data_IF_058454437739
#
_entry.id   IF_058454437739
#
_cell.length_a   1.000
_cell.length_b   1.000
_cell.length_c   1.000
_cell.angle_alpha   90.00
_cell.angle_beta   90.00
_cell.angle_gamma   90.00
#
_symmetry.space_group_name_H-M   'P 1'
#
loop_
_entity.id
_entity.type
_entity.pdbx_description
1 polymer ?
#
# COMPACT_ATOMS: atom_id res chain seq x y z
N UNK A 1 13.89 5.96 -24.07
CA UNK A 1 14.31 7.11 -23.71
C UNK A 1 14.48 7.06 -22.71
N UNK A 2 15.94 7.50 -21.68
CA UNK A 2 16.33 7.91 -20.70
C UNK A 2 15.17 9.18 -20.14
N UNK A 3 13.86 8.87 -19.24
CA UNK A 3 12.88 10.14 -18.45
C UNK A 3 14.24 10.55 -17.28
N UNK A 4 14.00 11.96 -17.42
CA UNK A 4 13.96 12.74 -16.81
C UNK A 4 13.26 13.28 -15.81
N UNK A 5 12.43 13.18 -15.01
CA UNK A 5 11.60 14.02 -14.33
C UNK A 5 11.55 15.57 -14.65
N UNK A 6 10.49 16.07 -15.27
CA UNK A 6 10.84 17.79 -15.16
C UNK A 6 10.93 18.45 -13.52
N UNK A 7 11.34 19.28 -13.32
CA UNK A 7 12.03 19.69 -11.83
C UNK A 7 10.32 20.38 -11.45
N UNK A 8 9.17 20.33 -11.74
CA UNK A 8 8.13 20.69 -11.35
C UNK A 8 7.00 19.28 -10.66
N UNK A 9 7.80 18.23 -11.23
CA UNK A 9 7.11 17.10 -10.59
C UNK A 9 7.65 16.61 -9.41
N UNK A 10 8.78 16.62 -9.34
CA UNK A 10 9.53 16.86 -8.16
C UNK A 10 9.29 18.07 -7.22
N UNK A 11 9.15 18.77 -7.46
CA UNK A 11 8.68 20.36 -6.69
C UNK A 11 7.00 19.78 -6.16
N UNK A 12 6.12 19.63 -6.72
CA UNK A 12 4.89 19.04 -6.80
C UNK A 12 5.13 17.50 -5.31
N UNK A 13 5.38 16.52 -5.59
CA UNK A 13 5.28 15.29 -4.80
C UNK A 13 6.49 15.78 -3.52
N UNK A 14 7.57 16.33 -2.90
CA UNK A 14 8.15 17.46 -2.35
C UNK A 14 6.72 17.99 -1.41
N UNK A 15 5.87 18.67 -1.96
CA UNK A 15 5.41 19.96 -1.32
C UNK A 15 3.98 18.93 -1.08
N UNK A 16 3.50 17.91 -2.02
CA UNK A 16 2.53 17.22 -1.68
C UNK A 16 2.80 16.34 -0.03
N UNK A 17 4.37 15.66 -0.24
CA UNK A 17 4.91 15.37 1.08
C UNK A 17 4.72 16.03 2.58
N UNK A 18 5.42 16.97 1.93
CA UNK A 18 5.46 17.89 2.99
C UNK A 18 3.84 18.64 3.76
N UNK A 19 2.92 18.84 2.59
CA UNK A 19 1.64 18.94 3.03
C UNK A 19 0.98 17.81 3.93
N UNK A 20 1.07 16.69 3.63
CA UNK A 20 0.90 15.65 4.45
C UNK A 20 1.44 15.83 5.97
N UNK A 21 2.64 16.19 5.93
CA UNK A 21 3.25 16.30 7.25
C UNK A 21 2.80 16.93 7.98
N UNK A 22 2.68 17.98 7.28
CA UNK A 22 1.67 19.64 8.27
C UNK A 22 0.40 18.67 8.07
N UNK A 23 -0.41 18.50 7.50
CA UNK A 23 -1.65 17.96 7.96
C UNK A 23 -1.90 16.66 9.24
N UNK A 24 -0.96 16.23 9.27
CA UNK A 24 -0.63 14.68 10.28
C UNK A 24 -0.49 15.49 11.50
N UNK A 25 0.50 16.40 11.71
CA UNK A 25 0.65 17.42 12.95
C UNK A 25 -0.64 18.39 13.46
N UNK A 26 -1.37 19.00 12.64
CA UNK A 26 -2.52 19.86 13.02
C UNK A 26 -3.86 18.69 13.30
N UNK A 27 -4.08 17.51 12.44
CA UNK A 27 -5.32 17.14 13.06
C UNK A 27 -5.16 15.50 13.57
N UNK A 28 -5.40 15.33 14.63
CA UNK A 28 -4.82 13.84 15.21
C UNK A 28 -6.00 13.19 14.96
N UNK A 29 -5.25 11.80 14.31
CA UNK A 29 -6.19 10.72 13.80
C UNK A 29 -7.11 10.08 15.07
N UNK A 30 -8.33 9.71 14.27
CA UNK A 30 -9.20 9.33 15.50
C UNK A 30 -8.80 8.06 15.63
N UNK A 31 -9.10 7.70 17.36
CA UNK A 31 -8.75 6.27 17.71
C UNK A 31 -7.21 5.97 17.86
N UNK A 32 -6.52 6.83 17.59
CA UNK A 32 -4.96 6.62 17.47
C UNK A 32 -4.51 6.93 19.03
N UNK A 33 -3.47 6.63 19.17
CA UNK A 33 -2.80 7.45 20.69
C UNK A 33 -1.89 8.83 20.27
N UNK A 34 -2.37 9.53 20.90
CA UNK A 34 -1.85 11.41 20.45
C UNK A 34 -0.46 11.64 21.66
N UNK A 35 0.39 12.01 21.34
CA UNK A 35 1.12 12.80 21.68
C UNK A 35 1.17 14.17 21.43
N UNK A 36 1.15 15.21 22.22
CA UNK A 36 1.51 16.53 22.21
C UNK A 36 3.22 16.96 22.71
N UNK A 37 3.87 17.54 21.95
CA UNK A 37 4.95 18.26 22.16
C UNK A 37 5.25 19.71 21.54
N UNK A 38 5.85 20.28 22.09
CA UNK A 38 5.51 22.15 21.87
C UNK A 38 3.95 22.62 21.36
N UNK A 39 2.87 21.79 20.76
CA UNK A 39 1.88 22.28 20.53
C UNK A 39 2.03 21.90 19.42
N UNK A 40 2.91 20.73 19.02
CA UNK A 40 2.53 19.30 17.74
C UNK A 40 1.86 18.19 18.45
N UNK A 41 1.23 17.93 17.70
CA UNK A 41 0.46 16.22 17.92
C UNK A 41 1.08 15.74 17.13
N UNK A 42 1.44 14.24 17.53
CA UNK A 42 1.88 13.30 16.98
C UNK A 42 1.21 11.89 17.15
N UNK A 43 0.44 11.44 16.25
CA UNK A 43 -0.67 10.26 16.19
C UNK A 43 0.60 8.91 16.16
N UNK A 44 0.05 7.50 16.77
CA UNK A 44 0.27 6.67 16.91
C UNK A 44 -0.28 5.45 16.54
N UNK A 45 -0.26 4.27 16.08
CA UNK A 45 -0.90 3.25 15.58
C UNK A 45 -0.37 1.93 17.17
N UNK A 46 -1.03 1.30 17.13
CA UNK A 46 -0.96 0.27 18.13
C UNK A 46 0.12 -0.69 18.11
N UNK A 47 0.05 -0.89 16.04
CA UNK A 47 0.80 -1.70 15.93
C UNK A 47 2.28 -0.90 15.43
N UNK A 48 2.69 0.36 15.96
CA UNK A 48 3.95 0.81 15.70
C UNK A 48 5.19 0.28 16.33
N UNK A 49 4.92 0.47 17.78
CA UNK A 49 6.05 -0.56 18.71
C UNK A 49 6.36 -1.89 18.06
N UNK A 50 5.39 -2.89 17.75
CA UNK A 50 6.20 -3.69 17.44
C UNK A 50 7.24 -4.06 16.24
N UNK A 51 6.78 -2.82 15.19
CA UNK A 51 7.54 -2.38 14.17
C UNK A 51 9.00 -1.81 14.22
N UNK A 52 8.96 -1.01 15.57
CA UNK A 52 9.67 -0.12 16.18
C UNK A 52 10.94 -1.04 16.64
N UNK A 53 10.31 -2.53 17.38
CA UNK A 53 11.22 -3.27 17.79
C UNK A 53 11.98 -4.14 16.88
N UNK A 54 11.19 -4.56 15.79
CA UNK A 54 11.67 -5.21 14.89
C UNK A 54 12.77 -4.37 14.33
N UNK A 55 13.03 -3.49 14.03
CA UNK A 55 13.89 -2.48 13.26
C UNK A 55 15.18 -2.70 14.31
N UNK A 56 15.06 -2.49 15.79
CA UNK A 56 16.19 -2.41 16.79
C UNK A 56 16.58 -3.87 16.63
N UNK A 57 15.88 -4.84 16.44
CA UNK A 57 16.44 -6.47 17.12
C UNK A 57 17.31 -6.79 15.47
N UNK A 58 16.52 -6.28 14.26
CA UNK A 58 16.95 -7.23 12.75
C UNK A 58 18.42 -7.05 12.73
N UNK A 59 19.02 -8.40 12.23
CA UNK A 59 18.48 -9.27 11.88
C UNK A 59 18.23 -10.72 12.77
N UNK A 60 18.30 -10.50 14.00
CA UNK A 60 18.42 -11.04 15.08
C UNK A 60 16.88 -11.83 15.35
N UNK A 61 16.72 -13.24 16.24
CA UNK A 61 16.10 -13.90 16.42
C UNK A 61 14.81 -13.77 17.22
N UNK A 62 14.92 -13.01 17.73
CA UNK A 62 13.57 -12.81 18.99
C UNK A 62 13.07 -11.68 18.30
N UNK A 63 12.76 -11.58 16.75
CA UNK A 63 11.97 -10.42 16.22
C UNK A 63 11.25 -11.24 15.49
N UNK A 64 11.32 -12.79 15.69
CA UNK A 64 10.07 -14.07 14.47
C UNK A 64 9.40 -14.40 15.66
N UNK A 65 8.90 -13.87 16.50
CA UNK A 65 7.86 -15.00 17.40
C UNK A 65 6.65 -15.00 16.84
N UNK A 66 6.07 -15.60 16.54
CA UNK A 66 4.66 -16.41 15.84
C UNK A 66 3.84 -15.42 15.24
N UNK A 67 4.59 -14.31 15.01
CA UNK A 67 2.85 -13.72 13.97
C UNK A 67 3.92 -13.07 12.83
N UNK A 68 3.13 -13.66 11.25
CA UNK A 68 3.53 -13.55 10.16
C UNK A 68 2.85 -11.66 9.75
N UNK A 69 2.12 -11.73 10.72
CA UNK A 69 1.26 -10.31 9.97
C UNK A 69 2.29 -9.16 10.56
N UNK A 70 3.05 -9.51 11.48
CA UNK A 70 3.89 -8.37 12.33
C UNK A 70 5.32 -8.12 11.51
N UNK A 71 5.68 -9.79 10.82
CA UNK A 71 6.75 -9.77 10.76
C UNK A 71 6.48 -9.08 8.56
N UNK A 72 6.67 -7.76 8.59
CA UNK A 72 6.77 -7.33 7.24
C UNK A 72 8.22 -6.99 6.78
N UNK A 73 8.97 -8.05 6.60
CA UNK A 73 10.52 -8.11 6.29
C UNK A 73 10.90 -6.84 5.69
N UNK A 74 10.00 -6.27 4.29
CA UNK A 74 10.42 -5.36 3.53
C UNK A 74 10.34 -4.12 4.80
N UNK A 75 9.41 -3.87 4.93
CA UNK A 75 9.19 -2.67 6.26
C UNK A 75 10.73 -2.69 7.19
N UNK A 76 10.67 -3.34 7.39
CA UNK A 76 11.53 -3.73 9.00
C UNK A 76 13.06 -4.06 8.34
N UNK A 77 13.48 -4.47 7.23
CA UNK A 77 14.33 -4.30 6.69
C UNK A 77 15.09 -3.15 6.24
N UNK A 78 14.15 -2.41 5.66
CA UNK A 78 14.12 -0.65 5.22
C UNK A 78 14.32 -0.20 6.28
N UNK A 79 13.32 -0.31 7.45
CA UNK A 79 13.72 0.99 8.65
C UNK A 79 15.18 0.36 8.98
N UNK A 80 15.43 -0.76 9.24
CA UNK A 80 16.84 -1.25 10.08
C UNK A 80 18.17 -0.68 9.02
N UNK A 81 17.67 -0.75 7.62
CA UNK A 81 18.70 0.18 7.45
C UNK A 81 18.86 1.83 7.77
N UNK A 82 17.75 2.13 7.65
CA UNK A 82 17.58 3.65 7.91
C UNK A 82 18.10 3.52 9.43
N UNK A 83 17.56 2.84 10.31
CA UNK A 83 17.98 2.95 11.50
C UNK A 83 19.68 3.12 12.16
N UNK A 84 20.38 1.87 11.07
CA UNK A 84 21.52 1.84 11.15
C UNK A 84 22.60 3.22 10.45
N UNK A 85 22.23 3.90 9.52
CA UNK A 85 23.09 4.62 9.01
C UNK A 85 22.36 5.82 10.04
N UNK A 86 21.37 6.34 11.01
CA UNK A 86 21.41 7.04 11.79
C UNK A 86 22.44 6.66 12.98
N UNK A 87 22.19 5.54 13.55
CA UNK A 87 23.25 4.74 14.36
C UNK A 87 24.94 5.73 14.24
N UNK A 88 25.28 4.95 12.99
CA UNK A 88 25.99 5.19 12.56
C UNK A 88 26.66 7.13 12.66
N UNK A 89 25.93 7.59 12.24
CA UNK A 89 25.77 9.10 12.24
C UNK A 89 25.50 9.93 13.77
N UNK A 90 25.65 8.57 14.99
CA UNK A 90 24.82 9.48 15.93
C UNK A 90 24.34 10.14 16.40
N UNK A 91 23.56 10.00 15.46
CA UNK A 91 21.42 11.05 16.06
C UNK A 91 21.31 10.26 17.25
N UNK A 92 21.54 9.75 17.91
CA UNK A 92 20.99 9.37 19.45
C UNK A 92 21.56 10.11 20.22
N UNK A 93 23.16 10.88 19.77
CA UNK A 93 23.52 11.84 20.68
C UNK A 93 23.03 12.67 20.85
N UNK A 94 21.72 13.28 20.07
CA UNK A 94 21.58 14.72 19.97
C UNK A 94 19.96 14.68 20.28
N UNK A 95 19.37 13.54 20.28
CA UNK A 95 17.70 13.28 20.68
C UNK A 95 17.80 14.29 22.13
N UNK A 96 16.85 15.37 22.30
CA UNK A 96 16.25 15.79 23.39
C UNK A 96 16.27 15.61 24.54
N UNK A 97 16.37 15.45 25.76
CA UNK A 97 16.48 14.72 27.20
C UNK A 97 14.55 15.16 26.90
N UNK A 98 14.33 15.84 26.99
CA UNK A 98 12.88 16.40 27.15
C UNK A 98 11.85 15.22 26.09
N UNK A 99 12.63 15.21 25.07
CA UNK A 99 11.61 14.50 24.27
C UNK A 99 12.24 12.67 24.29
N UNK A 100 13.20 12.09 25.18
CA UNK A 100 13.22 10.90 25.57
C UNK A 100 12.37 10.95 27.09
N UNK A 101 12.14 11.78 27.90
CA UNK A 101 11.08 11.71 29.18
C UNK A 101 9.69 11.47 28.67
N UNK A 102 9.48 12.01 27.71
CA UNK A 102 8.15 12.12 26.71
C UNK A 102 8.00 10.30 26.36
N UNK A 103 8.61 10.22 25.41
CA UNK A 103 8.84 9.23 25.06
C UNK A 103 8.43 8.40 25.90
N UNK A 104 9.15 7.79 26.90
CA UNK A 104 9.41 6.85 28.50
C UNK A 104 7.87 7.13 29.00
N UNK A 105 7.21 8.39 29.41
CA UNK A 105 6.03 8.18 30.39
C UNK A 105 4.82 7.76 28.96
N UNK A 106 4.82 8.13 27.64
CA UNK A 106 3.97 7.91 26.67
C UNK A 106 4.25 6.13 26.98
N UNK A 107 5.79 5.67 26.38
CA UNK A 107 5.36 3.89 26.59
C UNK A 107 5.24 3.34 28.12
N UNK A 108 5.39 4.09 28.62
CA UNK A 108 4.53 3.60 30.21
C UNK A 108 2.61 3.78 29.90
N UNK A 109 2.37 4.50 29.34
CA UNK A 109 0.66 4.73 29.41
C UNK A 109 0.34 4.03 28.30
N UNK A 110 1.00 3.64 27.06
CA UNK A 110 0.42 3.44 26.13
C UNK A 110 0.17 2.24 25.91
N UNK A 111 1.03 1.22 27.11
CA UNK A 111 1.17 -0.17 26.65
C UNK A 111 1.21 -0.85 27.98
N UNK A 112 0.13 -2.05 27.84
CA UNK A 112 0.01 -2.73 29.51
C UNK A 112 0.94 -3.73 29.51
N UNK A 113 1.71 -3.89 28.45
CA UNK A 113 3.31 -4.27 28.61
C UNK A 113 4.70 -3.18 28.30
N UNK A 114 4.51 -2.04 28.64
CA UNK A 114 5.51 -1.06 28.84
C UNK A 114 6.93 -1.81 29.36
N UNK A 115 6.75 -2.53 30.35
CA UNK A 115 8.02 -2.94 30.75
C UNK A 115 8.68 -3.34 30.50
N UNK A 116 8.50 -4.50 28.97
CA UNK A 116 9.10 -5.63 28.27
C UNK A 116 10.14 -4.81 27.53
N UNK A 117 9.34 -3.19 26.71
CA UNK A 117 10.44 -2.60 26.37
C UNK A 117 11.36 -1.96 27.08
N UNK A 118 11.18 -1.14 28.37
CA UNK A 118 11.79 -0.24 29.25
C UNK A 118 12.58 -0.91 29.72
N UNK A 119 13.01 -2.27 29.98
CA UNK A 119 13.52 -3.26 30.79
C UNK A 119 14.66 -3.19 29.45
N UNK A 120 14.49 -3.47 28.23
CA UNK A 120 15.04 -4.53 26.97
C UNK A 120 15.98 -2.92 25.89
N UNK A 121 15.26 -1.79 25.77
CA UNK A 121 15.75 -1.06 24.85
C UNK A 121 16.20 0.70 25.33
N UNK A 122 17.07 1.23 25.04
CA UNK A 122 17.03 2.70 25.20
C UNK A 122 16.09 3.40 25.17
N UNK A 123 15.54 4.77 25.67
CA UNK A 123 14.64 5.79 24.76
C UNK A 123 15.24 6.16 23.78
N UNK A 124 16.21 6.57 23.35
CA UNK A 124 16.85 6.73 22.60
C UNK A 124 16.71 5.84 21.30
N UNK A 125 17.08 4.74 21.50
CA UNK A 125 16.82 3.13 20.09
C UNK A 125 15.31 3.62 19.95
N UNK A 126 14.09 3.80 20.79
CA UNK A 126 12.49 3.58 20.15
C UNK A 126 12.66 4.85 19.70
N UNK A 127 13.14 6.01 20.06
CA UNK A 127 12.78 7.33 18.93
C UNK A 127 12.93 7.19 17.55
N UNK A 128 14.79 6.54 17.69
CA UNK A 128 15.60 6.41 16.38
C UNK A 128 14.86 5.49 15.73
N UNK A 129 14.10 4.12 15.91
CA UNK A 129 13.75 3.08 15.21
C UNK A 129 12.04 3.99 14.68
N UNK A 130 11.34 4.92 15.79
CA UNK A 130 10.42 5.49 14.93
C UNK A 130 10.69 6.75 13.79
N UNK A 131 11.74 7.46 14.04
CA UNK A 131 12.30 8.25 13.12
C UNK A 131 12.37 7.61 11.89
N UNK A 132 13.23 6.62 11.99
CA UNK A 132 13.42 5.61 10.84
C UNK A 132 12.43 5.05 9.65
N UNK A 133 11.30 4.55 10.64
CA UNK A 133 10.15 3.96 10.13
C UNK A 133 9.20 4.63 9.14
N UNK A 134 9.18 6.34 10.21
CA UNK A 134 8.69 7.79 9.29
C UNK A 134 9.43 7.91 8.33
N UNK A 135 11.35 8.18 8.25
CA UNK A 135 11.84 8.16 6.80
C UNK A 135 11.22 7.10 5.95
N UNK A 136 11.05 5.70 6.48
CA UNK A 136 10.35 4.73 5.28
C UNK A 136 9.27 4.80 4.39
N UNK A 137 8.16 5.43 5.45
CA UNK A 137 6.95 5.71 5.24
C UNK A 137 6.94 7.21 4.15
N UNK A 138 7.80 8.16 4.48
CA UNK A 138 8.00 8.97 3.57
C UNK A 138 8.86 8.61 2.10
N UNK A 139 9.74 8.28 2.22
CA UNK A 139 10.02 7.95 1.22
C UNK A 139 8.98 6.31 -0.03
N UNK A 140 8.34 5.38 0.95
CA UNK A 140 7.20 4.88 0.14
C UNK A 140 6.74 5.83 -0.45
N UNK A 141 5.92 6.69 0.01
CA UNK A 141 4.85 8.04 -0.15
C UNK A 141 5.26 8.63 -1.57
N UNK A 142 6.42 8.93 -1.79
CA UNK A 142 7.10 9.85 -2.71
C UNK A 142 7.35 8.92 -3.66
N UNK A 143 7.58 7.76 -4.06
CA UNK A 143 7.77 7.07 -4.44
C UNK A 143 6.29 6.60 -5.24
N UNK A 144 5.26 6.04 -4.37
CA UNK A 144 3.91 6.37 -4.85
C UNK A 144 3.27 6.99 -5.61
N UNK A 145 3.89 8.75 -4.64
CA UNK A 145 2.85 9.81 -5.72
C UNK A 145 3.95 9.82 -7.29
N UNK A 146 5.35 9.70 -7.23
CA UNK A 146 6.40 9.87 -8.34
C UNK A 146 5.46 8.83 -9.17
N UNK A 147 5.55 7.59 -9.33
CA UNK A 147 4.57 6.44 -10.03
C UNK A 147 3.02 7.05 -10.67
N UNK A 148 2.27 7.48 -9.59
CA UNK A 148 1.41 8.11 -10.22
C UNK A 148 1.21 9.74 -10.97
N UNK A 149 2.12 10.44 -10.47
CA UNK A 149 2.51 11.51 -11.40
C UNK A 149 2.83 11.36 -12.66
N UNK A 150 3.97 10.56 -13.09
CA UNK A 150 4.33 9.78 -14.21
C UNK A 150 3.60 9.18 -14.94
N UNK A 151 2.74 7.97 -14.35
CA UNK A 151 1.26 7.35 -14.96
C UNK A 151 0.13 8.49 -15.45
N UNK A 152 -0.50 9.50 -15.22
CA UNK A 152 -1.04 10.30 -15.61
C UNK A 152 -0.56 11.23 -16.27
N UNK A 153 0.58 11.48 -16.18
CA UNK A 153 1.53 12.70 -17.00
C UNK A 153 1.72 12.02 -18.70
N UNK A 154 1.52 10.31 -18.58
CA UNK A 154 1.79 9.71 -19.84
C UNK A 154 0.33 9.40 -20.54
N UNK A 155 -0.79 9.34 -19.38
CA UNK A 155 -2.27 8.98 -19.88
C UNK A 155 -2.94 10.60 -20.66
N UNK A 156 -2.70 11.58 -19.52
CA UNK A 156 -3.46 12.57 -19.95
C UNK A 156 -2.57 13.68 -21.21
N UNK A 157 -1.35 13.20 -21.17
CA UNK A 157 -0.42 14.43 -21.93
C UNK A 157 -0.73 15.72 -21.33
N UNK A 158 -1.06 16.07 -20.21
CA UNK A 158 -1.36 17.22 -19.85
C UNK A 158 -0.99 17.64 -18.33
N UNK A 159 -0.24 18.49 -17.65
CA UNK A 159 0.58 18.70 -16.50
C UNK A 159 -0.88 19.55 -15.90
N UNK A 160 -1.75 20.13 -16.18
CA UNK A 160 -2.88 20.82 -15.26
C UNK A 160 -3.93 19.47 -15.21
N UNK A 161 -4.68 18.36 -15.76
CA UNK A 161 -5.24 17.15 -15.47
C UNK A 161 -4.10 16.11 -14.55
N UNK A 162 -3.05 16.02 -14.81
CA UNK A 162 -2.28 15.60 -13.99
C UNK A 162 -1.92 16.07 -12.31
N UNK A 163 -2.36 17.41 -12.29
CA UNK A 163 -2.30 18.06 -10.97
C UNK A 163 -3.36 18.00 -10.30
N UNK A 164 -4.61 17.90 -11.32
CA UNK A 164 -5.64 17.48 -10.76
C UNK A 164 -6.13 16.31 -10.34
N UNK A 165 -5.67 15.47 -11.11
CA UNK A 165 -6.19 13.81 -10.61
C UNK A 165 -4.81 13.64 -9.18
N UNK A 166 -3.78 13.98 -9.46
CA UNK A 166 -3.05 13.77 -8.57
C UNK A 166 -3.82 14.66 -6.98
N UNK A 167 -3.97 15.88 -7.16
CA UNK A 167 -4.97 16.28 -6.14
C UNK A 167 -5.90 15.68 -5.66
N UNK A 168 -7.21 15.61 -6.02
CA UNK A 168 -8.10 14.74 -5.82
C UNK A 168 -7.83 13.12 -5.32
N UNK A 169 -6.48 12.68 -5.71
CA UNK A 169 -5.99 11.38 -5.17
C UNK A 169 -5.36 11.40 -3.77
N UNK A 170 -5.36 12.60 -3.73
CA UNK A 170 -4.10 13.09 -2.16
C UNK A 170 -5.49 13.37 -1.60
N UNK A 171 -6.85 14.21 -1.63
CA UNK A 171 -7.57 14.40 -1.27
C UNK A 171 -8.59 13.31 -0.52
N UNK A 172 -9.06 12.33 -1.65
CA UNK A 172 -9.60 10.93 -1.40
C UNK A 172 -8.71 10.04 -0.75
N UNK A 173 -7.55 10.24 -1.03
CA UNK A 173 -6.50 9.26 0.54
C UNK A 173 -5.99 10.05 1.72
N UNK A 174 -6.79 11.24 2.01
CA UNK A 174 -5.93 11.84 3.00
C UNK A 174 -6.57 11.56 4.51
N UNK A 175 -7.21 11.27 4.88
CA UNK A 175 -7.69 9.91 5.93
C UNK A 175 -6.91 9.72 6.32
N UNK A 176 -6.39 8.50 4.99
CA UNK A 176 -5.37 7.28 5.27
C UNK A 176 -3.87 7.86 4.98
N UNK A 177 -3.43 9.06 4.48
CA UNK A 177 -2.44 9.17 4.29
C UNK A 177 -2.04 10.20 5.44
N UNK A 178 -2.61 10.63 6.52
CA UNK A 178 -2.58 11.30 7.54
C UNK A 178 -2.09 9.96 8.44
N UNK A 179 -3.14 8.97 8.39
CA UNK A 179 -2.52 7.67 9.16
C UNK A 179 -1.88 6.90 8.67
N UNK A 180 -0.55 7.58 7.07
CA UNK A 180 0.02 6.46 6.70
C UNK A 180 1.10 6.71 6.12
N UNK A 181 1.50 8.21 6.40
CA UNK A 181 2.94 8.76 5.56
C UNK A 181 3.89 8.88 7.13
N UNK A 182 3.65 9.82 8.14
CA UNK A 182 4.37 9.89 9.75
C UNK A 182 3.93 9.14 10.74
N UNK A 183 3.31 7.63 10.54
CA UNK A 183 3.60 7.04 11.74
C UNK A 183 3.76 5.67 11.47
N UNK A 184 4.58 4.71 12.12
CA UNK A 184 5.09 3.56 11.81
C UNK A 184 3.88 2.74 11.58
N UNK A 185 3.63 2.39 10.28
CA UNK A 185 3.19 1.35 9.84
C UNK A 185 2.92 0.89 8.36
N UNK A 186 2.41 -0.24 7.65
CA UNK A 186 2.34 -1.01 6.67
C UNK A 186 1.57 0.00 5.54
N UNK A 187 0.72 0.54 5.96
CA UNK A 187 -0.57 1.19 5.07
C UNK A 187 -0.30 1.95 4.27
N UNK A 188 0.92 2.78 3.90
CA UNK A 188 1.57 3.34 3.35
C UNK A 188 2.09 2.50 1.22
N UNK A 189 1.91 0.71 1.80
CA UNK A 189 2.43 -0.22 0.92
C UNK A 189 0.57 -0.19 0.28
N UNK A 190 -0.42 -0.19 0.50
CA UNK A 190 -1.65 -0.14 0.18
C UNK A 190 -1.76 0.79 -1.06
N UNK A 191 -0.99 2.09 -0.87
CA UNK A 191 -1.21 2.91 -2.20
C UNK A 191 0.08 2.30 -3.24
N UNK A 192 1.82 2.21 -2.69
CA UNK A 192 2.18 1.67 -3.75
C UNK A 192 2.16 0.64 -3.89
N UNK A 193 1.47 -0.68 -3.78
CA UNK A 193 1.27 -1.63 -4.58
C UNK A 193 0.43 -1.37 -5.79
N UNK A 194 -0.76 -1.33 -5.68
CA UNK A 194 -2.03 -0.88 -6.62
C UNK A 194 -1.19 0.10 -7.40
N UNK A 195 -0.14 1.29 -7.10
CA UNK A 195 0.03 2.14 -8.32
C UNK A 195 1.23 1.47 -9.17
N UNK A 196 2.10 0.72 -8.91
CA UNK A 196 3.31 -0.01 -9.10
C UNK A 196 2.38 -1.15 -10.08
N UNK A 197 1.69 -1.90 -9.54
CA UNK A 197 0.54 -2.84 -10.54
C UNK A 197 0.04 -2.14 -11.79
N UNK A 198 -0.50 -1.10 -11.42
CA UNK A 198 -1.26 -0.74 -12.98
C UNK A 198 -0.04 0.30 -13.74
N UNK A 199 0.97 0.84 -12.75
CA UNK A 199 2.25 1.30 -14.43
C UNK A 199 2.91 0.39 -14.69
N UNK A 200 3.11 -0.79 -13.98
CA UNK A 200 3.35 -1.83 -14.48
C UNK A 200 3.09 -2.48 -15.69
N UNK A 201 1.51 -2.87 -15.39
CA UNK A 201 0.73 -3.43 -16.76
C UNK A 201 0.76 -1.94 -17.89
N UNK A 202 0.62 -1.09 -17.30
CA UNK A 202 0.57 0.35 -18.80
C UNK A 202 1.86 0.08 -19.49
N UNK A 203 2.85 -0.16 -19.03
CA UNK A 203 4.25 0.07 -19.46
C UNK A 203 4.17 -1.14 -20.69
N UNK A 204 3.64 -2.79 -19.80
CA UNK A 204 3.50 -4.13 -20.86
C UNK A 204 3.35 -3.37 -21.91
N UNK A 205 2.05 -2.83 -21.89
CA UNK A 205 1.01 -3.05 -22.51
C UNK A 205 1.05 -1.98 -23.72
N UNK A 206 2.20 -1.04 -23.52
CA UNK A 206 2.85 -0.33 -24.24
C UNK A 206 4.62 -0.82 -25.10
N UNK A 207 4.50 -1.75 -24.61
CA UNK A 207 5.79 -2.43 -25.00
C UNK A 207 6.97 -1.66 -24.41
N UNK A 208 7.15 -1.27 -23.63
CA UNK A 208 7.80 -0.17 -22.55
C UNK A 208 8.41 -0.74 -21.39
N UNK A 209 7.82 -1.47 -21.29
CA UNK A 209 8.20 -2.34 -19.36
C UNK A 209 8.74 -4.14 -19.95
N UNK A 210 9.94 -4.40 -18.59
CA UNK A 210 10.39 -5.64 -18.53
C UNK A 210 9.57 -6.07 -17.96
N UNK A 211 8.95 -7.49 -18.51
CA UNK A 211 7.78 -8.46 -17.70
C UNK A 211 8.41 -9.26 -16.39
N UNK A 212 9.90 -9.45 -16.68
CA UNK A 212 10.19 -10.51 -15.63
C UNK A 212 10.26 -9.23 -14.33
N UNK A 213 11.26 -8.22 -14.80
CA UNK A 213 11.50 -7.83 -13.91
C UNK A 213 10.25 -6.53 -13.26
N UNK A 214 9.05 -6.12 -13.81
CA UNK A 214 7.56 -5.94 -13.28
C UNK A 214 7.03 -7.52 -12.21
N UNK A 215 7.28 -8.33 -12.66
CA UNK A 215 6.71 -9.51 -11.98
C UNK A 215 7.77 -9.53 -10.27
N UNK A 216 8.97 -9.82 -10.92
CA UNK A 216 9.77 -10.00 -9.33
C UNK A 216 9.95 -8.33 -8.48
N UNK A 217 9.56 -7.39 -9.14
CA UNK A 217 9.60 -5.87 -8.13
C UNK A 217 8.24 -6.05 -7.63
N UNK A 218 6.87 -6.34 -7.88
CA UNK A 218 5.54 -6.45 -7.80
C UNK A 218 5.86 -7.58 -6.61
N UNK A 219 6.34 -9.03 -6.73
CA UNK A 219 6.56 -9.69 -5.75
C UNK A 219 7.42 -9.42 -4.69
N UNK A 220 8.30 -8.73 -4.75
CA UNK A 220 9.59 -7.54 -3.18
C UNK A 220 8.01 -7.29 -2.74
N UNK A 221 7.52 -6.29 -3.57
CA UNK A 221 6.76 -5.46 -2.78
C UNK A 221 5.36 -5.79 -1.74
N UNK A 222 5.18 -7.51 -1.99
CA UNK A 222 4.36 -8.15 -1.29
C UNK A 222 5.23 -8.38 -0.06
N UNK A 223 6.74 -8.26 0.20
CA UNK A 223 7.16 -8.47 1.21
C UNK A 223 6.88 -7.08 2.26
N UNK A 224 6.55 -6.26 1.97
CA UNK A 224 5.99 -5.11 2.64
C UNK A 224 4.65 -5.19 3.33
N UNK A 225 3.48 -5.49 2.30
CA UNK A 225 2.41 -6.18 2.69
C UNK A 225 1.79 -6.91 1.72
N UNK A 226 1.35 -8.10 2.70
CA UNK A 226 0.59 -9.09 2.09
C UNK A 226 -0.81 -8.60 0.94
N UNK A 227 -0.47 -8.06 -0.14
CA UNK A 227 -1.61 -8.04 -1.70
C UNK A 227 -0.89 -8.98 -2.60
N UNK A 228 -1.68 -10.36 -2.08
CA UNK A 228 -0.99 -11.36 -3.01
C UNK A 228 -1.31 -11.13 -4.43
N UNK A 229 -2.13 -10.49 -4.70
CA UNK A 229 -2.97 -10.55 -5.94
C UNK A 229 -1.91 -9.38 -7.23
N UNK A 230 -1.42 -8.63 -6.63
CA UNK A 230 -0.23 -7.68 -7.44
C UNK A 230 0.02 -8.16 -8.73
N UNK A 231 0.93 -9.40 -7.65
CA UNK A 231 1.99 -10.06 -9.43
C UNK A 231 1.46 -10.77 -9.90
N UNK A 232 -0.34 -11.34 -9.07
CA UNK A 232 -1.22 -12.03 -10.42
C UNK A 232 -1.31 -11.55 -11.44
N UNK A 233 -1.92 -10.02 -10.70
CA UNK A 233 -2.52 -8.92 -11.69
C UNK A 233 -1.22 -9.07 -12.98
N UNK A 234 -0.11 -8.30 -12.94
CA UNK A 234 0.95 -7.84 -13.44
C UNK A 234 1.63 -9.17 -14.36
N UNK A 235 1.53 -10.73 -13.51
CA UNK A 235 2.01 -12.21 -14.49
C UNK A 235 0.94 -12.26 -15.57
N UNK A 236 -0.39 -11.84 -15.54
CA UNK A 236 -1.06 -12.55 -16.01
C UNK A 236 -2.00 -11.46 -17.34
N UNK A 237 -1.73 -10.36 -17.04
CA UNK A 237 -2.21 -9.03 -17.67
C UNK A 237 -1.51 -9.36 -19.55
N UNK A 238 -0.47 -9.64 -19.53
CA UNK A 238 0.22 -9.50 -21.37
C UNK A 238 -0.53 -10.96 -21.59
N UNK A 239 -0.83 -11.88 -20.92
CA UNK A 239 -1.39 -12.96 -21.30
C UNK A 239 -2.67 -13.19 -22.08
N UNK A 240 -3.55 -11.77 -21.50
CA UNK A 240 -4.95 -11.31 -22.00
C UNK A 240 -4.67 -10.50 -23.02
N UNK A 241 -3.79 -9.66 -22.78
CA UNK A 241 -3.96 -8.19 -23.57
C UNK A 241 -3.22 -8.67 -24.79
N UNK A 242 -1.99 -9.12 -24.46
CA UNK A 242 -1.15 -9.13 -25.53
C UNK A 242 -0.66 -10.33 -26.20
N UNK A 243 -1.28 -11.70 -25.82
CA UNK A 243 -1.05 -13.31 -26.18
C UNK A 243 -0.17 -13.65 -25.94
N UNK A 244 0.98 -13.82 -25.06
CA UNK A 244 2.09 -14.14 -24.71
C UNK A 244 1.60 -15.34 -24.58
N UNK A 245 2.41 -16.39 -24.38
CA UNK A 245 2.52 -17.81 -24.13
C UNK A 245 2.17 -18.09 -23.00
N UNK A 246 1.03 -18.96 -22.35
CA UNK A 246 0.95 -19.40 -21.25
C UNK A 246 2.20 -19.15 -20.53
N UNK A 247 3.30 -20.38 -20.77
CA UNK A 247 4.27 -20.50 -20.46
C UNK A 247 5.23 -19.22 -19.68
N UNK A 248 5.39 -18.17 -20.45
CA UNK A 248 5.95 -17.40 -20.02
C UNK A 248 5.12 -16.42 -18.64
N UNK A 249 3.69 -16.86 -18.76
CA UNK A 249 2.51 -16.23 -17.70
C UNK A 249 3.19 -17.48 -16.95
N UNK A 250 3.40 -18.38 -16.42
CA UNK A 250 3.76 -19.52 -15.50
C UNK A 250 5.29 -18.81 -14.96
N UNK A 251 6.35 -18.75 -15.50
CA UNK A 251 7.61 -17.78 -15.29
C UNK A 251 7.30 -16.84 -14.48
N UNK A 252 6.23 -15.84 -15.22
CA UNK A 252 6.38 -14.24 -14.33
C UNK A 252 5.99 -14.86 -13.27
N UNK A 253 4.71 -15.33 -13.02
CA UNK A 253 4.02 -15.86 -11.73
C UNK A 253 5.20 -16.48 -10.93
N UNK A 254 5.85 -17.49 -11.39
CA UNK A 254 6.91 -17.89 -10.32
C UNK A 254 7.94 -16.91 -9.74
N UNK A 255 8.40 -16.09 -10.65
CA UNK A 255 9.01 -14.97 -10.44
C UNK A 255 8.36 -13.93 -9.17
N UNK A 256 7.18 -13.82 -9.66
CA UNK A 256 6.48 -12.90 -8.75
C UNK A 256 6.47 -13.46 -7.22
N UNK A 257 6.32 -14.92 -6.90
CA UNK A 257 5.89 -15.07 -5.86
C UNK A 257 7.22 -15.68 -5.05
N UNK A 258 7.95 -15.93 -5.93
CA UNK A 258 9.37 -16.63 -5.44
C UNK A 258 10.16 -15.67 -3.93
N UNK A 259 9.68 -14.38 -4.09
CA UNK A 259 10.74 -13.83 -2.88
C UNK A 259 9.54 -14.04 -1.80
N UNK A 260 8.49 -14.43 -1.55
CA UNK A 260 7.61 -14.92 -0.94
C UNK A 260 8.07 -16.15 -0.27
N UNK A 261 8.05 -17.19 -1.14
CA UNK A 261 8.71 -18.38 -1.06
C UNK A 261 9.63 -18.37 -0.63
N UNK A 262 10.93 -17.89 -1.10
CA UNK A 262 12.46 -17.77 -0.11
C UNK A 262 12.34 -17.37 1.33
N UNK A 263 11.60 -16.24 1.30
CA UNK A 263 11.28 -15.67 3.05
C UNK A 263 10.48 -16.76 3.80
N UNK A 264 9.21 -17.75 3.07
CA UNK A 264 8.92 -18.31 4.39
C UNK A 264 10.00 -19.66 4.54
N UNK A 265 10.78 -19.89 3.76
CA UNK A 265 11.50 -21.06 3.56
C UNK A 265 12.83 -20.72 4.37
N UNK A 266 13.03 -19.26 4.39
CA UNK A 266 14.49 -18.89 5.46
C UNK A 266 13.96 -19.29 6.90
N UNK A 267 12.30 -18.25 6.92
CA UNK A 267 11.83 -18.37 7.84
C UNK A 267 11.83 -19.94 9.18
N UNK A 268 12.10 -20.63 7.79
CA UNK A 268 11.62 -21.97 8.43
C UNK A 268 13.12 -22.97 8.52
N UNK A 269 14.00 -22.69 7.74
CA UNK A 269 15.59 -22.53 7.88
C UNK A 269 15.72 -22.97 9.21
N UNK A 270 15.60 -21.40 9.51
CA UNK A 270 15.90 -20.68 11.07
C UNK A 270 15.38 -21.14 12.15
N UNK A 271 14.39 -22.15 12.11
CA UNK A 271 13.45 -22.81 13.02
C UNK A 271 12.28 -21.61 13.56
N UNK A 272 11.75 -20.83 12.93
CA UNK A 272 10.89 -20.30 13.18
C UNK A 272 9.36 -21.09 12.81
N UNK A 273 8.11 -20.70 14.22
CA UNK A 273 7.04 -21.27 13.99
C UNK A 273 6.13 -20.47 13.07
N UNK A 274 6.20 -20.94 11.33
CA UNK A 274 5.53 -20.24 10.65
C UNK A 274 3.95 -20.34 11.49
N UNK A 275 3.52 -19.01 12.44
CA UNK A 275 2.01 -18.70 12.62
C UNK A 275 1.66 -17.64 12.11
N UNK A 276 -0.14 -17.66 11.97
CA UNK A 276 -0.64 -16.48 11.56
C UNK A 276 -1.88 -16.63 12.70
N UNK A 277 -2.14 -15.41 13.25
CA UNK A 277 -2.88 -15.47 14.19
C UNK A 277 -4.84 -15.59 13.19
N UNK A 278 -4.70 -14.74 12.07
CA UNK A 278 -5.56 -14.08 11.58
C UNK A 278 -5.90 -15.50 10.56
N UNK A 279 -5.48 -16.58 10.20
CA UNK A 279 -5.47 -17.69 9.71
C UNK A 279 -6.29 -18.68 10.56
N UNK A 280 -5.86 -18.79 12.17
CA UNK A 280 -6.25 -19.86 13.34
C UNK A 280 -7.78 -18.73 13.73
N UNK A 281 -7.64 -17.45 13.92
CA UNK A 281 -8.94 -17.10 14.62
C UNK A 281 -10.31 -16.05 13.27
N UNK A 282 -9.64 -15.98 12.21
CA UNK A 282 -10.70 -15.75 10.34
C UNK A 282 -10.60 -17.38 9.80
N UNK A 283 -10.16 -18.11 10.15
CA UNK A 283 -9.73 -19.53 9.09
C UNK A 283 -9.79 -18.99 8.17
N UNK A 284 -9.20 -18.05 7.35
CA UNK A 284 -8.50 -17.53 6.30
C UNK A 284 -8.19 -18.81 5.51
N UNK A 285 -8.61 -19.08 4.19
CA UNK A 285 -8.29 -19.99 3.27
C UNK A 285 -9.16 -21.84 3.48
N UNK A 286 -10.04 -21.97 4.78
CA UNK A 286 -10.28 -22.92 5.35
C UNK A 286 -12.17 -22.58 5.41
N UNK A 287 -12.29 -21.17 5.35
CA UNK A 287 -13.49 -20.83 5.87
C UNK A 287 -14.59 -21.10 4.58
N UNK A 288 -14.24 -20.76 3.13
CA UNK A 288 -14.76 -21.73 2.06
C UNK A 288 -15.22 -23.28 2.38
N UNK A 289 -14.41 -23.59 2.75
CA UNK A 289 -14.29 -25.23 2.78
C UNK A 289 -15.74 -25.70 3.99
N UNK A 290 -15.71 -24.78 4.92
CA UNK A 290 -16.70 -24.90 6.54
C UNK A 290 -17.87 -24.75 5.43
N UNK A 291 -17.82 -23.24 4.84
CA UNK A 291 -19.22 -22.53 4.48
C UNK A 291 -19.83 -23.78 3.20
N UNK A 292 -19.14 -23.83 1.97
CA UNK A 292 -19.47 -25.01 1.51
C UNK A 292 -20.11 -26.12 1.74
N UNK A 293 -19.29 -26.69 2.63
CA UNK A 293 -19.88 -27.63 3.64
C UNK A 293 -21.07 -27.68 4.20
N UNK A 294 -21.45 -27.02 4.84
CA UNK A 294 -22.90 -26.49 5.25
C UNK A 294 -24.09 -25.57 4.68
N UNK A 295 -23.59 -24.88 3.91
CA UNK A 295 -24.49 -23.98 2.98
C UNK A 295 -24.55 -23.88 1.61
N UNK A 296 -23.93 -24.94 0.90
CA UNK A 296 -23.57 -24.83 -0.24
C UNK A 296 -22.66 -23.41 -1.32
N UNK A 297 -22.53 -23.90 -2.65
CA UNK A 297 -22.28 -22.78 -3.40
C UNK A 297 -22.49 -21.49 -3.41
N UNK A 298 -24.01 -21.83 -3.87
CA UNK A 298 -24.86 -20.26 -4.06
C UNK A 298 -24.89 -19.87 -2.90
N UNK A 299 -25.40 -20.32 -1.59
CA UNK A 299 -25.20 -19.26 -0.57
C UNK A 299 -24.22 -18.49 -0.48
N UNK A 300 -22.96 -19.00 0.11
CA UNK A 300 -21.65 -18.24 0.06
C UNK A 300 -21.44 -17.11 -1.01
N UNK A 301 -22.12 -17.52 -2.26
CA UNK A 301 -21.65 -16.83 -3.68
C UNK A 301 -22.53 -15.49 -3.52
N UNK A 302 -23.86 -15.60 -2.81
CA UNK A 302 -24.74 -15.10 -2.05
C UNK A 302 -24.11 -13.78 -1.22
N UNK A 303 -23.42 -14.55 -0.01
CA UNK A 303 -23.10 -13.94 0.98
C UNK A 303 -21.85 -12.65 0.69
N UNK A 304 -21.02 -13.71 -0.34
CA UNK A 304 -19.96 -12.45 -0.89
C UNK A 304 -20.21 -11.41 -1.40
N UNK A 305 -21.17 -11.77 -2.35
CA UNK A 305 -21.62 -10.71 -3.55
C UNK A 305 -22.42 -9.32 -2.35
N UNK A 306 -23.01 -9.67 -1.62
CA UNK A 306 -23.65 -9.32 -0.37
C UNK A 306 -22.38 -8.02 0.17
N UNK A 307 -21.83 -8.92 0.76
CA UNK A 307 -20.45 -7.69 1.47
C UNK A 307 -19.42 -7.45 0.33
N UNK A 308 -19.26 -8.17 -0.98
CA UNK A 308 -18.88 -6.78 -1.65
C UNK A 308 -19.36 -5.51 -2.45
N UNK A 309 -20.82 -5.89 -2.30
CA UNK A 309 -21.51 -4.16 -2.80
C UNK A 309 -21.47 -3.32 -1.64
N UNK A 310 -21.40 -4.41 -0.31
CA UNK A 310 -21.44 -3.06 0.94
C UNK A 310 -19.86 -2.31 1.11
N UNK A 311 -19.06 -3.48 0.68
CA UNK A 311 -17.50 -2.54 0.34
C UNK A 311 -17.40 -2.24 -1.08
N UNK A 312 -17.63 -2.03 -1.84
CA UNK A 312 -17.77 -1.16 -2.70
C UNK A 312 -18.36 -0.14 -2.54
N UNK A 313 -20.15 -0.07 -1.72
CA UNK A 313 -20.53 1.73 -1.40
C UNK A 313 -19.74 2.09 -0.58
N UNK A 314 -19.08 1.68 0.27
CA UNK A 314 -18.00 1.98 1.23
C UNK A 314 -16.83 2.76 0.56
N UNK A 315 -16.11 1.85 -0.20
CA UNK A 315 -15.27 3.08 -1.54
C UNK A 315 -15.42 3.52 -1.69
N UNK A 316 -16.97 3.90 -2.79
CA UNK A 316 -17.39 4.49 -3.44
C UNK A 316 -17.92 6.41 -2.23
N UNK A 317 -17.84 5.99 -0.65
CA UNK A 317 -17.88 6.55 0.05
C UNK A 317 -17.10 7.56 0.21
N UNK A 318 -16.08 6.39 0.46
CA UNK A 318 -14.45 7.11 0.68
C UNK A 318 -13.84 7.96 -0.46
N UNK A 319 -14.12 7.34 -1.37
CA UNK A 319 -14.08 8.37 -3.06
C UNK A 319 -14.75 9.03 -3.31
N UNK A 320 -15.64 9.81 -2.60
CA UNK A 320 -16.59 10.75 -2.67
C UNK A 320 -15.76 11.86 -3.67
N UNK A 321 -14.67 12.34 -3.88
CA UNK A 321 -14.21 13.31 -4.69
C UNK A 321 -13.73 12.26 -6.39
N UNK A 322 -13.16 11.81 -6.20
CA UNK A 322 -12.98 10.82 -7.42
C UNK A 322 -14.22 10.68 -7.90
N UNK A 323 -15.16 9.98 -7.35
CA UNK A 323 -16.60 9.76 -7.91
C UNK A 323 -17.35 11.02 -8.10
N UNK A 324 -17.21 11.61 -7.14
CA UNK A 324 -18.05 12.89 -7.69
C UNK A 324 -17.62 13.59 -9.12
N UNK A 325 -16.27 13.75 -9.40
CA UNK A 325 -15.28 13.90 -10.38
C UNK A 325 -15.99 13.21 -11.57
N UNK A 326 -16.27 11.95 -11.41
CA UNK A 326 -16.69 10.96 -12.86
C UNK A 326 -17.89 11.53 -12.62
N UNK A 327 -18.76 11.74 -11.86
CA UNK A 327 -20.20 12.00 -11.71
C UNK A 327 -20.22 12.91 -12.83
N UNK A 328 -20.00 14.58 -12.58
CA UNK A 328 -20.28 15.57 -13.24
C UNK A 328 -19.00 15.61 -14.79
N UNK A 329 -18.37 14.56 -15.08
CA UNK A 329 -17.52 14.16 -16.46
C UNK A 329 -18.40 13.66 -17.16
N UNK A 330 -19.26 12.55 -16.66
CA UNK A 330 -20.55 11.32 -17.30
C UNK A 330 -21.71 12.22 -17.42
N UNK A 331 -21.70 13.30 -16.79
CA UNK A 331 -23.02 14.22 -17.15
C UNK A 331 -22.52 14.91 -18.38
N UNK A 332 -21.53 15.58 -18.54
CA UNK A 332 -21.53 16.74 -19.42
C UNK A 332 -21.36 16.12 -20.78
N UNK A 333 -20.36 14.99 -20.75
CA UNK A 333 -20.35 14.44 -21.84
C UNK A 333 -20.66 12.85 -21.80
N UNK A 334 -21.87 12.18 -22.85
CA UNK A 334 -22.10 10.99 -22.13
C UNK A 334 -20.60 10.30 -23.05
N UNK A 335 -19.96 9.68 -22.47
CA UNK A 335 -19.03 9.29 -22.70
C UNK A 335 -19.18 7.34 -23.57
N UNK A 336 -19.20 7.93 -25.00
CA UNK A 336 -19.28 6.79 -26.23
C UNK A 336 -18.36 6.21 -26.06
N UNK A 337 -18.10 4.46 -25.51
CA UNK A 337 -17.08 3.80 -25.23
C UNK A 337 -16.50 3.57 -26.46
N UNK A 338 -15.67 4.45 -26.93
CA UNK A 338 -14.93 4.07 -27.87
C UNK A 338 -13.92 2.68 -28.02
N UNK A 339 -13.72 2.23 -28.87
CA UNK A 339 -13.08 0.55 -28.84
C UNK A 339 -11.08 1.36 -29.01
N UNK A 340 -10.87 2.79 -28.72
CA UNK A 340 -9.77 3.08 -28.73
C UNK A 340 -8.52 1.73 -28.28
N UNK A 341 -7.73 1.93 -28.52
CA UNK A 341 -6.60 0.84 -27.74
C UNK A 341 -6.21 1.40 -26.58
N UNK A 342 -6.52 2.23 -26.10
CA UNK A 342 -6.37 3.02 -24.79
C UNK A 342 -7.68 2.48 -23.83
N UNK A 343 -8.88 2.45 -24.45
CA UNK A 343 -10.23 2.20 -23.74
C UNK A 343 -10.25 0.97 -23.73
N UNK A 344 -9.38 0.09 -24.26
CA UNK A 344 -9.49 -1.68 -24.17
C UNK A 344 -8.23 -2.06 -23.18
N UNK A 345 -7.22 -0.72 -23.08
CA UNK A 345 -6.69 -1.45 -21.87
C UNK A 345 -7.22 -1.23 -20.83
N UNK A 346 -8.19 0.23 -20.73
CA UNK A 346 -8.81 0.33 -19.44
C UNK A 346 -9.79 -0.66 -18.89
N UNK A 347 -10.68 -1.19 -19.79
CA UNK A 347 -11.48 -2.08 -19.63
C UNK A 347 -11.02 -3.81 -19.19
N UNK A 348 -10.03 -3.83 -20.00
CA UNK A 348 -9.27 -4.99 -19.87
C UNK A 348 -8.42 -5.18 -18.29
N UNK A 349 -7.53 -4.27 -18.46
CA UNK A 349 -6.62 -4.21 -17.11
C UNK A 349 -8.16 -4.44 -15.71
N UNK A 350 -9.33 -3.06 -15.56
CA UNK A 350 -10.51 -3.04 -15.06
C UNK A 350 -11.08 -4.43 -14.87
N UNK A 351 -11.23 -5.42 -15.72
CA UNK A 351 -11.52 -6.43 -15.60
C UNK A 351 -10.41 -8.00 -14.68
N UNK A 352 -9.20 -7.48 -15.50
CA UNK A 352 -8.54 -8.46 -14.36
C UNK A 352 -8.43 -8.25 -13.16
N UNK A 353 -8.14 -6.99 -12.97
CA UNK A 353 -7.97 -6.41 -11.68
C UNK A 353 -8.78 -6.64 -11.03
N UNK A 354 -10.16 -6.01 -11.45
CA UNK A 354 -11.45 -6.27 -10.17
C UNK A 354 -11.45 -7.98 -9.71
N UNK A 355 -11.51 -8.29 -11.10
CA UNK A 355 -12.05 -9.78 -11.03
C UNK A 355 -10.39 -11.03 -9.85
N UNK A 356 -8.90 -10.32 -10.00
CA UNK A 356 -8.45 -10.64 -9.17
C UNK A 356 -8.28 -10.26 -7.88
N UNK A 357 -8.85 -9.29 -7.64
CA UNK A 357 -9.22 -8.49 -6.45
C UNK A 357 -10.56 -9.45 -5.51
N UNK A 358 -11.33 -9.59 -6.41
CA UNK A 358 -12.46 -10.45 -5.84
C UNK A 358 -12.02 -11.59 -5.55
N UNK A 359 -11.65 -12.34 -6.19
CA UNK A 359 -10.58 -13.46 -5.63
C UNK A 359 -10.10 -13.87 -4.87
N UNK A 360 -9.15 -12.44 -5.06
CA UNK A 360 -8.30 -12.66 -3.44
C UNK A 360 -9.62 -12.73 -2.01
N UNK A 361 -10.46 -11.41 -2.16
CA UNK A 361 -11.22 -11.69 -1.15
C UNK A 361 -11.79 -12.71 -0.79
N UNK A 362 -12.28 -13.25 -2.11
CA UNK A 362 -13.08 -14.39 -1.51
C UNK A 362 -12.08 -15.32 -0.61
N UNK A 363 -10.58 -15.54 -1.21
CA UNK A 363 -9.61 -16.58 -0.51
C UNK A 363 -9.50 -15.78 1.00
N UNK A 364 -9.24 -14.66 1.46
CA UNK A 364 -8.56 -14.32 2.45
C UNK A 364 -9.79 -13.88 3.39
N UNK A 365 -11.11 -13.86 2.85
CA UNK A 365 -12.20 -13.06 3.69
C UNK A 365 -12.70 -11.67 3.92
N UNK A 366 -13.36 -11.18 3.94
CA UNK A 366 -14.12 -9.62 3.74
C UNK A 366 -13.46 -9.09 4.85
N UNK A 367 -11.94 -8.04 4.77
CA UNK A 367 -11.65 -7.53 5.91
C UNK A 367 -12.05 -6.03 4.87
N UNK A 368 -13.32 -5.04 5.61
CA UNK A 368 -13.26 -4.01 4.39
C UNK A 368 -12.30 -3.10 4.29
N UNK A 369 -11.32 -2.61 5.33
CA UNK A 369 -10.49 -1.40 5.49
C UNK A 369 -9.28 -1.59 4.41
N UNK A 370 -8.96 -2.35 4.47
CA UNK A 370 -7.92 -3.32 3.04
C UNK A 370 -8.36 -2.99 1.84
N UNK A 371 -9.87 -3.37 1.56
CA UNK A 371 -10.32 -3.05 0.47
C UNK A 371 -10.08 -1.75 -0.32
N UNK A 372 -10.67 -0.50 0.36
CA UNK A 372 -11.01 0.87 -0.75
C UNK A 372 -9.48 1.21 -0.94
N UNK A 373 -8.68 0.88 -0.43
CA UNK A 373 -7.16 1.61 -0.46
C UNK A 373 -7.05 0.54 -2.08
N UNK A 374 -7.15 -0.73 -2.35
CA UNK A 374 -6.81 -1.56 -3.28
C UNK A 374 -7.54 -0.68 -4.76
N UNK A 375 -8.70 -0.55 -4.52
CA UNK A 375 -8.91 0.18 -5.84
C UNK A 375 -9.22 1.76 -6.06
N UNK A 376 -7.68 2.18 -5.41
CA UNK A 376 -7.88 3.81 -5.94
C UNK A 376 -7.26 4.12 -6.94
N UNK A 377 -6.37 3.20 -7.67
CA UNK A 377 -5.37 3.46 -9.04
C UNK A 377 -6.26 3.51 -9.67
N UNK A 378 -7.05 2.11 -9.47
CA UNK A 378 -7.97 1.65 -10.79
C UNK A 378 -9.21 2.32 -10.94
N UNK A 379 -9.58 2.97 -10.31
CA UNK A 379 -10.83 4.14 -9.95
C UNK A 379 -9.77 5.61 -10.91
N UNK A 380 -9.08 5.85 -10.56
CA UNK A 380 -7.98 6.98 -10.88
C UNK A 380 -7.75 6.42 -12.84
N UNK A 381 -6.92 5.72 -12.84
CA UNK A 381 -7.15 5.01 -14.37
C UNK A 381 -8.89 5.14 -15.01
N UNK A 382 -9.78 4.88 -14.76
CA UNK A 382 -11.15 5.39 -14.84
C UNK A 382 -11.23 6.99 -15.47
N UNK A 383 -10.82 7.60 -14.08
CA UNK A 383 -10.88 8.81 -14.79
C UNK A 383 -10.37 9.26 -15.34
N UNK A 384 -9.16 9.04 -15.39
CA UNK A 384 -8.21 9.54 -16.82
C UNK A 384 -8.73 9.19 -18.08
N UNK A 385 -9.11 7.77 -17.90
CA UNK A 385 -9.94 7.75 -19.11
C UNK A 385 -11.28 8.87 -19.53
N UNK A 386 -12.14 8.31 -18.44
CA UNK A 386 -12.80 9.68 -19.00
C UNK A 386 -12.69 11.35 -19.15
N UNK A 387 -11.29 11.85 -18.57
CA UNK A 387 -10.91 13.04 -18.90
C UNK A 387 -10.50 13.15 -20.06
N UNK A 388 -9.38 12.15 -20.94
CA UNK A 388 -9.08 12.06 -22.18
C UNK A 388 -10.02 12.12 -23.25
N UNK A 389 -10.89 11.16 -22.95
CA UNK A 389 -12.11 11.33 -23.54
C UNK A 389 -12.70 12.22 -23.61
N UNK A 390 -12.76 13.29 -22.62
CA UNK A 390 -13.85 14.30 -23.10
C UNK A 390 -12.86 15.84 -23.80
N UNK A 391 -11.22 15.64 -23.33
CA UNK A 391 -10.32 16.43 -23.79
C UNK A 391 -10.14 16.24 -25.48
N UNK A 392 -9.88 15.20 -26.13
CA UNK A 392 -9.92 14.72 -27.75
C UNK A 392 -11.23 15.64 -28.39
N UNK A 393 -12.63 16.17 -27.35
CA UNK A 393 -13.40 16.64 -28.03
C UNK A 393 -13.64 17.99 -28.22
N UNK A 394 -13.06 18.51 -27.23
CA UNK A 394 -12.90 20.19 -27.09
C UNK A 394 -11.77 20.74 -27.84
#
# INVERSE_FOLDING_TARGET
MSFRPKPWILTLIVGLTLLSLFLHFLFPVPNWIVVSWHGLNYSFSEDSPEFARGVIDFPGADFFDANIRVNRPLYVFMGWLVYKSLKILSIDRIIPSDLVKLCYDFMKRAFTRADMWISKYSPADIILSWISLTIVNAVILFCSLLILVLLFTEITGSFKLTLLLVLIFFLDARLSLEDMGWAPHTTVFDILIPAFCLYSCFKLWRDDGDYYQSCLIAGILMLGKGEFFAPLVVALFPVFIRKISWVKGLIGLALGLSPLLFYLLFLKACGYRLYNHEVEVYRQGFWYIDVLKREGVIALAGKALVKGVDILQNALVSMRFGFLSLLMLSIRSPVRVSFDPFGRFVSTFGAIYIAFCFLFWLWVGFVPVRLMFTFYPAVYLLVSFLLKGGVLRS
#
